data_IF_266949604070
#
_entry.id   IF_266949604070
#
_cell.length_a   1.000
_cell.length_b   1.000
_cell.length_c   1.000
_cell.angle_alpha   90.00
_cell.angle_beta   90.00
_cell.angle_gamma   90.00
#
_symmetry.space_group_name_H-M   'P 1'
#
loop_
_entity.id
_entity.type
_entity.pdbx_description
1 polymer ?
#
# COMPACT_ATOMS: atom_id res chain seq x y z
N UNK A 1 -6.44 -19.98 10.04
CA UNK A 1 -7.08 -19.28 8.62
C UNK A 1 -6.56 -17.97 9.03
N UNK A 2 -5.07 -17.81 7.95
CA UNK A 2 -4.14 -16.59 8.00
C UNK A 2 -5.11 -15.34 8.05
N UNK A 3 -4.80 -14.73 8.86
CA UNK A 3 -5.72 -13.25 8.90
C UNK A 3 -4.95 -12.35 8.26
N UNK A 4 -5.39 -12.11 7.48
CA UNK A 4 -4.80 -11.24 6.41
C UNK A 4 -4.96 -9.59 6.68
N UNK A 5 -3.94 -8.80 6.39
CA UNK A 5 -4.22 -7.67 7.17
C UNK A 5 -5.34 -6.81 6.40
N UNK A 6 -5.99 -6.19 7.17
CA UNK A 6 -6.88 -5.56 6.58
C UNK A 6 -7.03 -4.20 5.02
N UNK A 7 -7.95 -4.24 4.30
CA UNK A 7 -7.33 -3.28 2.87
C UNK A 7 -7.47 -2.22 3.18
N UNK A 8 -8.17 -1.49 4.47
CA UNK A 8 -7.45 -0.10 4.83
C UNK A 8 -5.93 0.39 5.42
N UNK A 9 -6.25 -1.06 6.08
CA UNK A 9 -4.88 -0.88 6.94
C UNK A 9 -3.12 -0.94 5.76
N UNK A 10 -4.14 -1.74 4.65
CA UNK A 10 -2.69 -1.71 3.58
C UNK A 10 -2.43 -1.05 2.80
N UNK A 11 -3.99 0.37 2.59
CA UNK A 11 -3.72 1.45 1.95
C UNK A 11 -3.38 2.42 2.77
N UNK A 12 -3.76 2.79 3.82
CA UNK A 12 -3.31 3.68 4.65
C UNK A 12 -1.20 3.58 4.30
N UNK A 13 -0.65 2.32 4.67
CA UNK A 13 0.64 2.29 5.30
C UNK A 13 1.57 2.45 3.37
N UNK A 14 0.52 2.29 2.54
CA UNK A 14 1.00 2.27 0.92
C UNK A 14 0.87 4.09 0.64
N UNK A 15 0.05 4.60 1.13
CA UNK A 15 -0.33 6.01 1.10
C UNK A 15 1.05 6.46 2.00
N UNK A 16 1.03 6.55 2.91
CA UNK A 16 2.80 6.79 3.84
C UNK A 16 3.76 6.49 3.00
N UNK A 17 4.26 5.33 2.63
CA UNK A 17 5.12 4.97 1.78
C UNK A 17 5.42 5.44 0.44
N UNK A 18 4.05 6.06 -0.12
CA UNK A 18 4.37 6.31 -1.67
C UNK A 18 4.54 8.29 -1.49
N UNK A 19 3.78 8.51 -0.32
CA UNK A 19 3.95 9.99 -0.07
C UNK A 19 5.51 10.24 0.37
N UNK A 20 6.66 9.70 0.54
CA UNK A 20 8.12 9.50 0.26
C UNK A 20 8.62 10.60 1.46
N UNK A 21 7.71 11.01 2.63
CA UNK A 21 8.69 11.55 3.50
C UNK A 21 9.30 10.61 4.78
N UNK A 22 9.34 9.45 4.50
CA UNK A 22 10.43 8.18 5.30
C UNK A 22 10.61 7.07 4.13
N UNK A 23 11.59 6.61 4.97
CA UNK A 23 11.97 5.16 3.88
C UNK A 23 10.85 4.56 4.54
N UNK A 24 10.94 3.82 3.39
CA UNK A 24 9.86 2.29 3.25
C UNK A 24 9.93 1.70 4.58
N UNK A 25 11.38 1.10 5.05
CA UNK A 25 12.40 0.43 6.08
C UNK A 25 11.66 1.29 7.20
N UNK A 26 11.48 2.79 7.42
CA UNK A 26 10.66 3.05 8.80
C UNK A 26 9.45 3.02 8.69
N UNK A 27 8.80 3.30 7.69
CA UNK A 27 7.21 2.94 7.45
C UNK A 27 7.35 1.30 7.76
N UNK A 28 7.57 0.77 7.50
CA UNK A 28 7.32 -0.60 7.92
C UNK A 28 7.09 -0.91 9.31
N UNK A 29 9.13 -0.60 10.18
CA UNK A 29 8.82 -0.66 11.62
C UNK A 29 7.91 0.27 12.45
N UNK A 30 7.28 1.47 11.71
CA UNK A 30 6.41 2.50 12.18
C UNK A 30 5.53 1.55 12.53
N UNK A 31 4.29 0.59 11.62
CA UNK A 31 3.41 0.15 11.27
C UNK A 31 3.64 -1.34 11.85
N UNK A 32 4.76 -2.15 11.95
CA UNK A 32 4.99 -2.99 12.58
C UNK A 32 5.00 -3.92 11.63
N UNK A 33 5.03 -3.78 9.94
CA UNK A 33 4.99 -5.06 9.24
C UNK A 33 6.32 -5.19 8.85
N UNK A 34 6.60 -6.45 7.89
CA UNK A 34 7.65 -6.79 7.24
C UNK A 34 8.15 -5.72 6.03
N UNK A 35 9.62 -5.26 5.61
CA UNK A 35 9.63 -4.79 4.57
C UNK A 35 9.49 -5.43 3.29
N UNK A 36 9.60 -6.52 3.36
CA UNK A 36 9.56 -7.77 1.89
C UNK A 36 7.54 -7.49 1.76
N UNK A 37 6.81 -7.28 3.08
CA UNK A 37 5.47 -7.75 2.69
C UNK A 37 4.96 -5.90 2.23
N UNK A 38 5.37 -4.85 3.27
CA UNK A 38 5.27 -3.71 2.54
C UNK A 38 5.83 -3.08 1.04
N UNK A 39 7.03 -3.79 0.33
CA UNK A 39 7.79 -3.62 -0.96
C UNK A 39 7.11 -4.70 -1.57
N UNK A 40 5.91 -5.81 -1.18
CA UNK A 40 4.92 -6.35 -2.39
C UNK A 40 3.52 -5.65 -2.36
N UNK A 41 3.09 -4.73 -1.11
CA UNK A 41 1.83 -3.93 -1.59
C UNK A 41 2.02 -2.84 -2.16
N UNK A 42 3.18 -2.28 -2.30
CA UNK A 42 3.79 -1.05 -3.16
C UNK A 42 3.83 -1.77 -4.83
N UNK A 43 4.02 -2.71 -5.04
CA UNK A 43 4.24 -3.35 -6.27
C UNK A 43 2.66 -3.87 -7.02
N UNK A 44 1.92 -4.14 -6.06
CA UNK A 44 0.44 -4.30 -6.27
C UNK A 44 -0.27 -3.23 -6.43
N UNK A 45 0.21 -1.96 -5.41
CA UNK A 45 -0.50 -0.87 -5.84
C UNK A 45 -0.21 -0.21 -6.73
N UNK A 46 1.12 -0.19 -7.09
CA UNK A 46 1.27 0.63 -8.80
C UNK A 46 1.06 -0.21 -9.60
N UNK A 47 0.61 -1.53 -10.04
CA UNK A 47 0.13 -2.05 -11.07
C UNK A 47 -1.51 -1.91 -10.99
N UNK A 48 -2.12 -1.79 -9.30
CA UNK A 48 -4.01 -1.14 -9.89
C UNK A 48 -3.44 0.83 -9.99
N UNK A 49 -2.44 0.89 -10.28
CA UNK A 49 -2.97 2.44 -10.21
C UNK A 49 -2.63 2.59 -11.99
N UNK A 50 -1.81 1.78 -12.28
CA UNK A 50 -1.54 1.78 -14.12
C UNK A 50 -2.79 1.20 -14.45
N UNK A 51 -4.00 0.33 -13.89
CA UNK A 51 -5.11 -0.59 -14.70
C UNK A 51 -6.15 0.29 -13.92
N UNK A 52 -6.44 1.06 -12.99
CA UNK A 52 -7.79 1.86 -12.48
C UNK A 52 -8.26 2.69 -13.49
N UNK A 53 -7.63 3.55 -14.09
CA UNK A 53 -8.31 4.58 -15.44
C UNK A 53 -9.62 4.05 -16.03
N UNK A 54 -10.60 3.33 -15.32
CA UNK A 54 -11.88 2.84 -15.84
C UNK A 54 -13.02 2.74 -14.59
N UNK A 55 -12.65 3.88 -13.53
CA UNK A 55 -13.93 3.68 -13.19
C UNK A 55 -13.94 5.56 -12.67
N UNK A 56 -14.62 6.23 -13.68
CA UNK A 56 -15.33 7.77 -13.69
C UNK A 56 -16.70 6.84 -12.86
N UNK A 57 -17.25 7.79 -11.99
CA UNK A 57 -18.84 7.83 -11.75
C UNK A 57 -18.66 8.85 -12.06
N UNK A 58 -18.62 9.32 -12.92
CA UNK A 58 -19.74 10.97 -14.34
C UNK A 58 -20.34 10.73 -15.06
N UNK A 59 -21.54 11.05 -14.21
CA UNK A 59 -22.99 11.69 -15.06
C UNK A 59 -23.36 10.86 -15.97
#
# INVERSE_FOLDING_TARGET
>A
MVKAYPEEFRRDVIAVARKGETSVRQVAKDFGVSESCLARWLRLADRDDGTGAAASPSV
#
